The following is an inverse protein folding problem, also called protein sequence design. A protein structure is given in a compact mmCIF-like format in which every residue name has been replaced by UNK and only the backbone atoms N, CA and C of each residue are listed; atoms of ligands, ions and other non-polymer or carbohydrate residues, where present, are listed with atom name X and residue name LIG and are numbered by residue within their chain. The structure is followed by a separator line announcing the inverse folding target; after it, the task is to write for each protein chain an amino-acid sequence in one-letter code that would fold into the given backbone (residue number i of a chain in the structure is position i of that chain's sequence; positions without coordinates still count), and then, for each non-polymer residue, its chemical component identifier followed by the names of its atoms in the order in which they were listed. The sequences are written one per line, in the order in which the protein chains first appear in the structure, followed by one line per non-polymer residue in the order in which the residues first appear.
data_IF_812978347476
#
_entry.id   IF_812978347476
#
_cell.length_a   1.000
_cell.length_b   1.000
_cell.length_c   1.000
_cell.angle_alpha   90.00
_cell.angle_beta   90.00
_cell.angle_gamma   90.00
#
_symmetry.space_group_name_H-M   'P 1'
#
loop_
_entity.id
_entity.type
_entity.pdbx_description
1 polymer ?
#
# COMPACT_ATOMS: atom_id res chain seq x y z
N UNK A 1 -39.19 18.37 66.79
CA UNK A 1 -39.64 16.93 66.11
C UNK A 1 -38.40 16.40 66.21
N UNK A 2 -38.37 15.43 67.05
CA UNK A 2 -37.63 13.82 66.93
C UNK A 2 -36.63 13.77 65.73
N UNK A 3 -35.19 13.66 66.09
CA UNK A 3 -34.93 12.19 66.93
C UNK A 3 -35.08 10.82 66.30
N UNK A 4 -34.29 10.23 65.75
CA UNK A 4 -34.34 8.87 65.59
C UNK A 4 -33.61 8.12 64.05
N UNK A 5 -32.16 7.80 64.25
CA UNK A 5 -32.08 6.32 64.74
C UNK A 5 -32.43 5.05 64.00
N UNK A 6 -31.43 4.25 63.18
CA UNK A 6 -31.27 3.14 63.03
C UNK A 6 -32.53 1.98 62.26
N UNK A 7 -32.45 1.15 61.43
CA UNK A 7 -32.56 -0.28 61.37
C UNK A 7 -32.16 -0.83 60.26
N UNK A 8 -31.05 -1.30 59.69
CA UNK A 8 -30.79 -2.75 60.04
C UNK A 8 -31.80 -3.86 58.86
N UNK A 9 -31.14 -4.74 58.71
CA UNK A 9 -31.61 -5.99 57.98
C UNK A 9 -31.08 -6.23 56.36
N UNK A 10 -30.11 -6.48 55.59
CA UNK A 10 -29.76 -7.92 55.94
C UNK A 10 -30.67 -9.08 54.57
N UNK A 11 -29.86 -9.48 53.87
CA UNK A 11 -30.32 -10.81 52.85
C UNK A 11 -29.09 -11.22 52.10
N UNK A 12 -28.77 -11.87 53.03
CA UNK A 12 -27.85 -12.67 52.05
C UNK A 12 -28.64 -14.57 51.57
N UNK A 13 -28.15 -14.79 50.62
CA UNK A 13 -28.42 -15.72 49.90
C UNK A 13 -27.51 -16.36 48.60
N UNK A 14 -26.16 -17.31 49.62
CA UNK A 14 -25.77 -18.21 48.64
C UNK A 14 -26.48 -18.99 47.93
N UNK A 15 -26.65 -19.40 46.59
CA UNK A 15 -26.79 -20.82 45.81
C UNK A 15 -26.33 -20.93 44.36
N UNK A 16 -25.88 -21.68 43.87
CA UNK A 16 -25.46 -22.45 42.74
C UNK A 16 -24.27 -22.26 42.08
N UNK A 17 -23.38 -23.32 42.23
CA UNK A 17 -22.28 -23.68 41.50
C UNK A 17 -23.08 -24.20 40.10
N UNK A 18 -22.30 -24.60 39.01
CA UNK A 18 -22.44 -25.51 38.02
C UNK A 18 -21.83 -24.23 36.75
N UNK A 19 -21.42 -24.84 35.34
CA UNK A 19 -20.28 -25.76 35.29
C UNK A 19 -19.78 -25.43 34.12
N UNK A 20 -18.53 -25.75 33.76
CA UNK A 20 -18.09 -25.68 32.41
C UNK A 20 -18.08 -25.34 31.11
N UNK A 21 -16.99 -24.03 30.65
CA UNK A 21 -16.58 -23.92 29.30
C UNK A 21 -15.13 -24.11 29.01
N UNK A 22 -14.53 -24.51 28.10
CA UNK A 22 -13.73 -23.92 27.22
C UNK A 22 -11.96 -23.67 27.91
N UNK A 23 -11.42 -24.94 26.87
CA UNK A 23 -10.23 -25.32 27.16
C UNK A 23 -9.46 -24.19 26.56
N UNK A 24 -8.09 -23.53 27.47
CA UNK A 24 -7.25 -22.87 27.28
C UNK A 24 -6.16 -24.02 27.01
N UNK A 25 -5.58 -23.66 25.60
CA UNK A 25 -4.04 -24.21 25.28
C UNK A 25 -3.09 -23.43 26.19
N UNK A 26 -2.10 -24.18 26.06
CA UNK A 26 -0.63 -23.73 25.95
C UNK A 26 0.14 -23.90 27.17
N UNK A 27 1.03 -25.14 26.98
CA UNK A 27 2.29 -25.03 28.04
C UNK A 27 3.21 -26.24 27.16
N UNK A 28 3.96 -25.61 26.25
CA UNK A 28 4.80 -26.58 25.31
C UNK A 28 6.23 -26.11 25.55
N UNK A 29 6.88 -26.43 26.39
CA UNK A 29 8.25 -26.43 26.68
C UNK A 29 9.15 -25.72 25.34
N UNK A 30 9.80 -24.81 25.96
CA UNK A 30 11.87 -24.60 25.06
C UNK A 30 12.15 -25.75 24.69
N UNK A 31 12.57 -25.74 23.42
CA UNK A 31 13.66 -26.13 22.77
C UNK A 31 14.66 -25.54 21.61
N UNK A 32 14.99 -24.56 21.96
CA UNK A 32 16.51 -23.90 20.96
C UNK A 32 16.29 -24.80 19.57
N UNK A 33 16.36 -23.84 19.04
CA UNK A 33 16.88 -23.82 17.55
C UNK A 33 18.06 -23.17 16.66
N UNK A 34 18.86 -24.01 17.00
CA UNK A 34 20.60 -23.46 17.09
C UNK A 34 20.43 -22.70 15.44
N UNK A 35 21.48 -21.58 15.28
CA UNK A 35 21.25 -21.23 13.78
C UNK A 35 22.90 -21.69 13.52
N UNK A 36 22.46 -22.77 11.93
CA UNK A 36 23.46 -23.15 11.29
C UNK A 36 23.53 -22.54 10.04
N UNK A 37 24.53 -21.22 9.93
CA UNK A 37 24.95 -21.07 8.52
C UNK A 37 26.17 -21.72 7.84
N UNK A 38 25.42 -22.35 7.13
CA UNK A 38 26.68 -22.91 6.12
C UNK A 38 26.68 -21.87 4.76
N UNK A 39 28.07 -21.34 4.62
CA UNK A 39 28.57 -20.93 3.75
C UNK A 39 29.09 -21.57 2.62
N UNK A 40 28.05 -21.58 1.61
CA UNK A 40 28.07 -21.71 0.23
C UNK A 40 30.12 -21.47 -0.53
N UNK A 41 30.91 -21.37 0.11
CA UNK A 41 31.97 -20.66 -0.89
C UNK A 41 32.42 -22.10 -1.95
N UNK A 42 32.19 -21.48 -3.58
CA UNK A 42 32.17 -22.28 -4.25
C UNK A 42 33.17 -21.86 -5.10
N UNK A 43 34.39 -22.56 -4.96
CA UNK A 43 35.84 -22.66 -5.28
C UNK A 43 35.22 -22.52 -7.26
N UNK A 44 35.87 -21.79 -8.10
CA UNK A 44 35.50 -22.16 -9.19
C UNK A 44 36.66 -21.98 -9.89
N UNK A 45 37.56 -23.10 -9.80
CA UNK A 45 38.90 -23.02 -11.10
C UNK A 45 39.12 -23.41 -12.31
N UNK A 46 39.71 -21.60 -12.94
CA UNK A 46 39.52 -21.41 -14.29
C UNK A 46 40.60 -22.17 -14.74
N UNK A 47 40.76 -23.30 -15.60
CA UNK A 47 41.62 -23.75 -16.67
C UNK A 47 41.28 -23.04 -17.85
N UNK A 48 42.61 -22.84 -18.15
CA UNK A 48 42.96 -21.54 -19.02
C UNK A 48 43.30 -22.97 -20.51
N UNK A 49 42.26 -22.29 -21.16
CA UNK A 49 42.45 -22.99 -22.66
C UNK A 49 42.44 -21.71 -23.47
N UNK A 50 43.98 -21.97 -24.39
CA UNK A 50 43.85 -20.86 -25.38
C UNK A 50 43.44 -21.13 -26.13
N UNK A 51 42.56 -19.99 -26.87
CA UNK A 51 41.77 -19.92 -27.73
C UNK A 51 42.10 -19.01 -29.00
N UNK A 52 42.66 -19.21 -30.21
CA UNK A 52 43.39 -18.83 -31.14
C UNK A 52 42.17 -18.06 -32.11
N UNK A 53 43.22 -16.69 -31.99
CA UNK A 53 42.51 -15.63 -32.90
C UNK A 53 42.12 -15.48 -34.80
N UNK A 54 41.03 -15.55 -34.53
CA UNK A 54 40.40 -15.64 -36.23
C UNK A 54 39.74 -14.31 -36.56
N UNK A 55 40.15 -13.10 -37.40
CA UNK A 55 39.07 -11.69 -37.20
C UNK A 55 37.84 -12.09 -38.22
N UNK A 56 36.85 -12.45 -37.51
CA UNK A 56 35.44 -11.91 -37.70
C UNK A 56 34.96 -10.39 -37.45
N UNK A 57 34.41 -10.17 -38.50
CA UNK A 57 34.40 -8.38 -38.41
C UNK A 57 33.10 -8.12 -37.57
N UNK A 58 33.18 -6.85 -36.89
CA UNK A 58 32.44 -6.84 -35.91
C UNK A 58 31.10 -6.57 -36.65
N UNK A 59 29.68 -7.65 -36.37
CA UNK A 59 28.62 -7.75 -36.66
C UNK A 59 28.21 -7.26 -34.89
N UNK A 60 28.65 -5.46 -34.19
CA UNK A 60 27.72 -5.17 -33.60
C UNK A 60 26.61 -5.14 -33.82
N UNK A 61 25.61 -5.38 -32.72
CA UNK A 61 24.32 -4.79 -33.18
C UNK A 61 24.14 -3.80 -32.36
N UNK A 62 23.38 -2.93 -33.37
CA UNK A 62 23.50 -1.23 -33.37
C UNK A 62 22.87 -1.14 -31.89
N UNK A 63 23.77 0.43 -31.51
CA UNK A 63 23.37 0.60 -30.01
C UNK A 63 22.39 1.57 -30.00
N UNK A 64 21.60 1.53 -28.79
CA UNK A 64 20.30 1.95 -28.36
C UNK A 64 20.37 3.15 -29.07
N UNK A 65 21.01 4.03 -29.31
CA UNK A 65 21.19 5.08 -29.51
C UNK A 65 21.10 4.99 -31.34
N UNK A 66 21.69 4.09 -31.76
CA UNK A 66 21.48 4.26 -33.38
C UNK A 66 19.76 3.88 -33.63
N UNK A 67 19.52 3.15 -32.47
CA UNK A 67 17.65 2.72 -32.87
C UNK A 67 17.12 3.41 -32.92
N UNK A 68 17.26 4.12 -31.85
CA UNK A 68 15.96 6.08 -31.62
C UNK A 68 16.49 6.76 -32.81
N UNK A 69 17.59 7.19 -33.22
CA UNK A 69 17.68 7.91 -34.41
C UNK A 69 16.92 7.46 -35.96
N UNK A 70 17.44 5.82 -36.07
CA UNK A 70 16.67 4.91 -37.02
C UNK A 70 15.07 5.27 -36.82
N UNK A 71 14.34 5.10 -36.05
CA UNK A 71 13.07 5.33 -35.89
C UNK A 71 12.45 7.00 -35.69
N UNK A 72 13.24 7.68 -35.12
CA UNK A 72 13.19 9.53 -36.01
C UNK A 72 12.99 9.65 -37.40
N UNK A 73 13.14 9.04 -38.11
CA UNK A 73 13.64 9.49 -39.82
C UNK A 73 12.74 8.49 -40.61
N UNK A 74 11.69 7.51 -39.78
CA UNK A 74 11.09 6.85 -40.81
C UNK A 74 9.43 7.06 -40.63
N UNK A 75 8.89 7.40 -39.47
CA UNK A 75 7.26 7.86 -39.73
C UNK A 75 6.93 9.03 -40.20
N UNK A 76 6.75 8.93 -41.56
CA UNK A 76 5.76 9.01 -42.20
C UNK A 76 4.71 8.01 -43.15
N UNK A 77 3.62 7.90 -42.48
CA UNK A 77 2.57 7.02 -42.99
C UNK A 77 2.52 5.73 -42.68
N UNK A 78 0.62 5.84 -42.09
CA UNK A 78 0.30 4.07 -41.58
C UNK A 78 0.82 2.75 -40.03
N UNK A 79 -0.46 3.98 -39.53
CA UNK A 79 -0.55 3.49 -38.17
C UNK A 79 -1.75 4.23 -37.90
N UNK A 80 -2.95 3.47 -37.61
CA UNK A 80 -4.19 4.13 -37.19
C UNK A 80 -4.26 3.03 -36.02
N UNK A 81 -3.46 4.53 -35.03
CA UNK A 81 -3.98 5.05 -33.55
C UNK A 81 -4.86 5.92 -33.46
N UNK A 82 -6.47 5.39 -33.10
CA UNK A 82 -6.80 6.81 -32.83
C UNK A 82 -6.13 8.14 -32.26
N UNK A 83 -5.31 8.73 -32.68
CA UNK A 83 -5.23 10.09 -32.47
C UNK A 83 -6.79 10.79 -32.04
N UNK A 84 -7.68 10.35 -30.84
CA UNK A 84 -8.40 10.70 -30.52
C UNK A 84 -8.21 10.81 -29.23
N UNK A 85 -7.28 11.24 -28.25
CA UNK A 85 -7.80 11.78 -26.45
C UNK A 85 -7.08 13.22 -26.79
N UNK A 86 -6.59 13.16 -27.79
CA UNK A 86 -6.22 14.97 -28.09
C UNK A 86 -7.31 16.10 -28.18
N UNK A 87 -8.38 15.95 -27.28
CA UNK A 87 -9.60 16.69 -27.80
C UNK A 87 -9.78 17.33 -25.70
N UNK A 88 -9.72 18.32 -25.39
CA UNK A 88 -10.07 19.38 -24.48
C UNK A 88 -9.57 19.38 -22.84
N UNK A 89 -8.62 20.31 -22.68
CA UNK A 89 -8.50 20.61 -21.49
C UNK A 89 -10.07 20.84 -20.70
N UNK A 90 -10.62 19.58 -20.34
CA UNK A 90 -11.68 19.05 -19.54
C UNK A 90 -11.09 18.31 -18.26
N UNK A 91 -11.23 18.77 -17.18
CA UNK A 91 -10.73 17.72 -16.34
C UNK A 91 -10.87 16.32 -16.67
N UNK A 92 -10.37 15.44 -17.16
CA UNK A 92 -10.49 14.07 -17.57
C UNK A 92 -11.02 13.36 -15.83
N UNK A 93 -12.19 13.10 -15.61
CA UNK A 93 -12.40 12.50 -14.42
C UNK A 93 -11.76 11.20 -13.83
N UNK A 94 -11.41 11.02 -13.20
CA UNK A 94 -10.15 9.94 -12.79
C UNK A 94 -11.38 8.75 -12.25
N UNK A 95 -10.94 7.86 -13.56
CA UNK A 95 -11.95 6.40 -12.94
C UNK A 95 -11.93 5.34 -11.83
N UNK A 96 -10.53 5.98 -11.93
CA UNK A 96 -9.83 4.91 -10.81
C UNK A 96 -8.83 5.67 -9.46
N UNK A 97 -9.27 6.06 -8.63
CA UNK A 97 -8.07 6.66 -7.57
C UNK A 97 -6.54 6.59 -7.69
N UNK A 98 -6.52 4.87 -7.48
CA UNK A 98 -4.90 3.98 -7.35
C UNK A 98 -4.89 4.38 -8.39
N UNK A 99 -5.11 4.67 -9.74
CA UNK A 99 -4.55 4.44 -10.62
C UNK A 99 -3.95 6.09 -11.06
N UNK A 100 -4.28 7.23 -10.61
CA UNK A 100 -4.58 8.57 -10.38
C UNK A 100 -3.16 9.21 -9.14
N UNK A 101 -2.69 8.26 -8.78
CA UNK A 101 -1.56 8.45 -7.52
C UNK A 101 -0.65 8.43 -7.86
N UNK A 102 0.44 8.76 -8.04
CA UNK A 102 1.70 8.86 -8.37
C UNK A 102 2.64 7.66 -7.51
N UNK A 103 3.82 7.38 -7.69
CA UNK A 103 3.92 5.93 -6.63
C UNK A 103 5.03 7.16 -5.68
N UNK A 104 5.39 8.01 -5.96
CA UNK A 104 5.86 8.83 -4.90
C UNK A 104 5.34 9.23 -3.36
N UNK A 105 3.40 10.14 -4.65
CA UNK A 105 2.18 10.42 -3.44
C UNK A 105 1.62 9.46 -2.81
N UNK A 106 1.85 7.96 -3.11
CA UNK A 106 1.50 6.86 -2.34
C UNK A 106 2.24 6.43 -1.26
N UNK A 107 4.10 6.58 -1.70
CA UNK A 107 4.51 6.59 -0.06
C UNK A 107 4.17 7.48 0.16
N UNK A 108 4.44 8.69 0.31
CA UNK A 108 3.63 9.81 1.10
C UNK A 108 2.44 9.79 1.86
N UNK A 109 1.27 9.26 1.10
CA UNK A 109 0.26 8.65 2.08
C UNK A 109 0.58 7.51 3.54
N UNK A 110 1.33 6.73 2.69
CA UNK A 110 1.29 5.80 2.96
C UNK A 110 2.26 5.71 4.49
N UNK A 111 2.99 6.35 4.49
CA UNK A 111 3.98 7.02 5.42
C UNK A 111 3.06 8.14 6.71
N UNK A 112 2.40 9.38 6.16
CA UNK A 112 2.31 9.83 6.59
C UNK A 112 0.92 9.89 7.25
N UNK A 113 -0.12 9.51 6.52
CA UNK A 113 -1.34 9.28 6.34
C UNK A 113 -1.75 8.29 7.26
N UNK A 114 -1.21 7.34 6.86
CA UNK A 114 -1.17 5.46 7.31
C UNK A 114 -0.47 4.90 7.82
N UNK A 115 0.34 5.88 9.21
CA UNK A 115 1.39 5.26 10.18
C UNK A 115 2.34 4.25 9.25
N UNK A 116 2.85 4.14 7.86
CA UNK A 116 3.33 2.95 7.51
C UNK A 116 2.43 1.50 7.37
N UNK A 117 1.11 1.68 7.61
CA UNK A 117 0.21 0.63 7.21
C UNK A 117 0.11 0.70 5.75
N UNK A 118 0.72 -0.15 5.02
CA UNK A 118 0.37 0.06 3.31
C UNK A 118 -1.16 -1.06 3.08
N UNK A 119 -1.60 -1.95 4.15
CA UNK A 119 -2.47 -2.76 3.62
C UNK A 119 -3.82 -1.69 3.96
N UNK A 120 -4.12 -0.75 5.04
CA UNK A 120 -4.86 0.00 5.61
C UNK A 120 -5.07 1.53 4.47
N UNK A 121 -3.88 1.53 3.85
CA UNK A 121 -3.97 2.55 2.83
C UNK A 121 -4.22 1.77 1.53
N UNK A 122 -4.22 0.70 1.27
CA UNK A 122 -5.20 -0.18 -0.53
C UNK A 122 -6.12 -0.71 0.35
N UNK A 123 -6.57 -0.62 1.38
CA UNK A 123 -8.47 -0.67 1.58
C UNK A 123 -9.15 0.65 1.44
N UNK A 124 -8.70 1.45 2.09
CA UNK A 124 -8.72 2.83 2.08
C UNK A 124 -9.68 3.29 0.24
N UNK A 125 -7.97 3.08 -0.43
CA UNK A 125 -8.37 3.88 -1.51
C UNK A 125 -9.43 2.80 -2.15
N UNK A 126 -9.33 1.35 -2.16
CA UNK A 126 -10.23 1.08 -2.53
C UNK A 126 -11.85 0.72 -2.41
N UNK A 127 -12.20 1.06 -1.22
CA UNK A 127 -13.09 1.75 -0.40
C UNK A 127 -13.50 3.14 -1.37
N UNK A 128 -12.51 4.27 -0.80
CA UNK A 128 -12.91 4.96 -1.62
C UNK A 128 -13.14 5.14 -2.94
N UNK A 129 -12.88 4.31 -4.10
CA UNK A 129 -13.10 4.26 -5.40
C UNK A 129 -14.80 3.81 -5.76
N UNK A 130 -15.00 3.16 -4.66
CA UNK A 130 -16.73 2.80 -4.77
C UNK A 130 -17.79 3.48 -3.74
N UNK A 131 -17.22 5.01 -3.50
CA UNK A 131 -18.17 5.69 -2.99
C UNK A 131 -18.74 6.28 -4.24
N UNK A 132 -20.20 6.62 -4.74
CA UNK A 132 -20.32 7.54 -6.00
C UNK A 132 -19.98 9.23 -5.47
N UNK A 133 -19.97 9.85 -4.12
CA UNK A 133 -19.96 11.31 -3.90
C UNK A 133 -18.46 11.95 -3.00
N UNK A 134 -18.23 12.99 -3.18
CA UNK A 134 -17.09 13.53 -1.99
C UNK A 134 -17.42 13.40 -0.48
N UNK A 135 -18.49 13.86 -0.81
CA UNK A 135 -19.01 13.68 1.06
C UNK A 135 -18.73 12.47 1.77
N UNK A 136 -19.81 11.58 1.26
CA UNK A 136 -19.62 10.02 1.84
C UNK A 136 -17.66 9.41 1.74
N UNK A 137 -17.23 9.85 0.77
CA UNK A 137 -15.57 9.43 1.17
C UNK A 137 -15.12 10.38 2.29
N UNK A 138 -15.16 11.66 2.28
CA UNK A 138 -14.83 12.68 3.06
C UNK A 138 -15.19 12.11 4.58
N UNK A 139 -16.48 11.93 4.84
CA UNK A 139 -16.97 11.06 5.80
C UNK A 139 -16.49 10.36 6.59
N UNK A 140 -16.04 9.31 5.63
CA UNK A 140 -15.36 7.94 5.75
C UNK A 140 -13.92 8.04 5.91
N UNK A 141 -13.21 8.80 5.44
CA UNK A 141 -11.65 9.07 5.57
C UNK A 141 -11.44 9.62 7.41
N UNK A 142 -12.52 10.76 7.76
CA UNK A 142 -12.89 11.87 9.08
C UNK A 142 -13.36 10.65 10.23
N UNK A 143 -13.82 9.55 9.82
CA UNK A 143 -14.33 8.82 10.85
C UNK A 143 -13.53 7.76 11.30
N UNK A 144 -12.71 7.40 10.38
CA UNK A 144 -11.85 6.22 10.36
C UNK A 144 -10.23 6.44 10.17
N UNK A 145 -9.78 7.86 9.61
CA UNK A 145 -8.48 7.58 9.43
C UNK A 145 -7.96 9.28 10.41
N UNK A 146 -8.96 10.20 10.32
CA UNK A 146 -7.98 11.71 10.50
C UNK A 146 -7.85 11.61 11.85
N UNK A 147 -8.29 11.44 12.88
CA UNK A 147 -9.06 11.51 14.30
C UNK A 147 -7.28 10.83 14.93
N UNK A 148 -7.69 9.33 14.20
CA UNK A 148 -6.56 8.27 14.65
C UNK A 148 -4.97 8.29 13.94
N UNK A 149 -4.88 8.68 12.94
CA UNK A 149 -3.73 9.25 12.81
C UNK A 149 -2.95 10.37 12.74
N UNK A 150 -3.44 11.52 13.14
CA UNK A 150 -3.37 12.65 13.40
C UNK A 150 -2.80 13.73 12.18
N UNK A 151 -3.91 13.64 11.36
CA UNK A 151 -3.78 14.44 10.40
C UNK A 151 -3.79 15.85 10.27
N UNK A 152 -4.07 16.12 11.38
CA UNK A 152 -3.98 17.89 11.75
C UNK A 152 -2.52 18.03 11.30
N UNK A 153 -1.58 17.42 12.22
CA UNK A 153 -0.11 17.55 11.61
C UNK A 153 0.37 17.75 10.60
N UNK A 154 -0.58 17.12 9.71
CA UNK A 154 0.13 16.59 8.12
C UNK A 154 -0.56 17.26 7.13
N UNK A 155 -0.80 18.33 7.40
CA UNK A 155 -1.88 19.08 5.95
C UNK A 155 -1.04 19.02 4.79
N UNK A 156 -0.04 18.75 4.01
CA UNK A 156 0.86 18.73 2.83
C UNK A 156 0.17 17.07 2.30
N UNK A 157 0.33 16.33 2.88
CA UNK A 157 -0.22 14.78 3.23
C UNK A 157 -1.33 15.09 2.76
N UNK A 158 -2.02 15.62 3.57
CA UNK A 158 -3.89 15.55 3.40
C UNK A 158 -4.32 16.36 2.07
N UNK A 159 -3.60 17.41 2.28
CA UNK A 159 -4.07 18.09 0.75
C UNK A 159 -4.16 17.71 -0.09
N UNK A 160 -3.13 16.89 -0.63
CA UNK A 160 -2.28 16.28 -1.51
C UNK A 160 -3.53 15.23 -1.92
N UNK A 161 -4.08 14.31 -0.83
CA UNK A 161 -4.91 13.55 -0.74
C UNK A 161 -6.24 13.85 -1.29
N UNK A 162 -6.62 15.07 -0.72
CA UNK A 162 -7.98 15.49 -0.92
C UNK A 162 -7.89 16.13 -2.47
N UNK A 163 -6.73 16.55 -2.78
CA UNK A 163 -6.53 17.28 -4.60
C UNK A 163 -7.13 16.18 -5.88
N UNK A 164 -6.77 14.68 -5.27
CA UNK A 164 -7.12 13.30 -6.06
C UNK A 164 -8.21 13.31 -5.76
N UNK A 165 -8.99 12.88 -4.56
CA UNK A 165 -10.26 12.50 -4.30
C UNK A 165 -11.35 14.01 -5.00
N UNK A 166 -10.66 15.28 -4.93
CA UNK A 166 -11.62 16.13 -5.77
C UNK A 166 -11.99 16.06 -7.28
N UNK A 167 -10.75 15.66 -7.64
CA UNK A 167 -10.30 15.06 -9.58
C UNK A 167 -11.36 14.10 -9.82
N UNK A 168 -11.64 13.15 -8.78
CA UNK A 168 -12.51 12.02 -8.99
C UNK A 168 -13.78 12.56 -8.99
N UNK A 169 -14.52 12.84 -8.28
CA UNK A 169 -15.77 13.70 -7.73
C UNK A 169 -16.58 15.46 -8.65
N UNK A 170 -15.33 15.48 -9.33
CA UNK A 170 -15.70 17.09 -9.64
C UNK A 170 -15.84 16.99 -11.13
#
# INVERSE_FOLDING_TARGET
DTDGSDEEAAGEADDAESEEDSGDRSETEAAEVANEVKEVVNEVTIENKEVQVEPERPTRPLSLNERISAQRRGETTTGVHPLLSAQRGETERIADIKSAISLNDKLLFIKDLFNGYSLAYSEAIELLNRYDDFASADAFLQANYAQKNNWADKPVAVDKLYAVLRKRFG
#
